data_IF_204481964628
#
_entry.id   IF_204481964628
#
_cell.length_a   1.000
_cell.length_b   1.000
_cell.length_c   1.000
_cell.angle_alpha   90.00
_cell.angle_beta   90.00
_cell.angle_gamma   90.00
#
_symmetry.space_group_name_H-M   'P 1'
#
loop_
_entity.id
_entity.type
_entity.pdbx_description
1 polymer ?
#
# COMPACT_ATOMS: atom_id res chain seq x y z
N UNK A 1 -12.81 4.36 10.17
CA UNK A 1 -11.91 3.24 9.80
C UNK A 1 -10.55 3.79 9.37
N UNK A 2 -9.86 3.06 8.55
CA UNK A 2 -8.53 3.50 8.07
C UNK A 2 -8.48 3.47 6.54
N UNK A 3 -9.37 2.76 5.92
CA UNK A 3 -9.35 2.72 4.44
C UNK A 3 -9.38 4.14 3.89
N UNK A 4 -10.03 5.04 4.60
CA UNK A 4 -10.09 6.45 4.12
C UNK A 4 -8.70 7.07 4.15
N UNK A 5 -8.04 7.02 5.28
CA UNK A 5 -6.67 7.61 5.35
C UNK A 5 -5.77 6.85 4.38
N UNK A 6 -5.60 5.59 4.63
CA UNK A 6 -4.76 4.74 3.75
C UNK A 6 -4.99 5.14 2.28
N UNK A 7 -6.22 5.33 1.88
CA UNK A 7 -6.49 5.70 0.47
C UNK A 7 -5.84 7.06 0.17
N UNK A 8 -6.10 8.04 0.98
CA UNK A 8 -5.52 9.39 0.72
C UNK A 8 -3.99 9.32 0.62
N UNK A 9 -3.37 8.42 1.32
CA UNK A 9 -1.87 8.35 1.26
C UNK A 9 -1.40 7.28 0.27
N UNK A 10 -2.26 6.39 -0.16
CA UNK A 10 -1.81 5.35 -1.12
C UNK A 10 -2.19 5.75 -2.53
N UNK A 11 -3.03 6.73 -2.65
CA UNK A 11 -3.43 7.22 -3.98
C UNK A 11 -2.33 8.11 -4.59
N UNK A 12 -1.48 8.73 -3.78
CA UNK A 12 -0.39 9.58 -4.29
C UNK A 12 0.79 8.68 -4.64
N UNK A 13 0.84 7.52 -4.03
CA UNK A 13 1.94 6.55 -4.31
C UNK A 13 1.75 5.97 -5.72
N UNK A 14 0.67 6.30 -6.35
CA UNK A 14 0.40 5.77 -7.70
C UNK A 14 1.42 6.34 -8.70
N UNK A 15 1.71 7.62 -8.63
CA UNK A 15 2.70 8.19 -9.56
C UNK A 15 4.02 7.45 -9.45
N UNK A 16 4.28 6.84 -8.33
CA UNK A 16 5.56 6.11 -8.16
C UNK A 16 5.38 4.66 -8.63
N UNK A 17 4.63 3.89 -7.90
CA UNK A 17 4.42 2.46 -8.27
C UNK A 17 4.04 2.33 -9.76
N UNK A 18 3.49 3.35 -10.35
CA UNK A 18 3.10 3.24 -11.79
C UNK A 18 3.87 4.26 -12.62
N UNK A 19 3.98 5.48 -12.16
CA UNK A 19 4.71 6.51 -12.95
C UNK A 19 6.14 6.04 -13.20
N UNK A 20 6.80 5.50 -12.20
CA UNK A 20 8.19 5.03 -12.41
C UNK A 20 9.16 5.77 -11.46
N UNK A 21 9.01 7.06 -11.36
CA UNK A 21 9.89 7.88 -10.50
C UNK A 21 9.47 7.77 -9.03
N UNK A 22 10.41 7.56 -8.15
CA UNK A 22 10.06 7.44 -6.71
C UNK A 22 10.79 6.26 -6.10
N UNK A 23 10.39 5.88 -4.92
CA UNK A 23 9.29 6.55 -4.19
C UNK A 23 9.77 7.86 -3.58
N UNK A 24 8.89 8.62 -2.99
CA UNK A 24 9.29 9.91 -2.38
C UNK A 24 9.56 9.71 -0.88
N UNK A 25 9.68 8.48 -0.46
CA UNK A 25 9.93 8.21 0.98
C UNK A 25 8.60 8.17 1.72
N UNK A 26 7.76 9.14 1.51
CA UNK A 26 6.45 9.16 2.19
C UNK A 26 5.63 7.95 1.75
N UNK A 27 5.98 7.36 0.65
CA UNK A 27 5.23 6.17 0.18
C UNK A 27 5.48 5.01 1.14
N UNK A 28 6.73 4.66 1.33
CA UNK A 28 7.05 3.54 2.26
C UNK A 28 6.64 3.95 3.68
N UNK A 29 6.77 5.20 4.02
CA UNK A 29 6.37 5.63 5.38
C UNK A 29 4.85 5.65 5.47
N UNK A 30 4.20 5.73 4.33
CA UNK A 30 2.71 5.73 4.32
C UNK A 30 2.24 4.30 4.61
N UNK A 31 2.75 3.35 3.86
CA UNK A 31 2.36 1.94 4.11
C UNK A 31 2.77 1.60 5.54
N UNK A 32 3.90 2.11 5.98
CA UNK A 32 4.32 1.87 7.38
C UNK A 32 3.27 2.55 8.26
N UNK A 33 2.73 3.63 7.78
CA UNK A 33 1.67 4.34 8.55
C UNK A 33 0.58 3.31 8.81
N UNK A 34 0.22 2.56 7.81
CA UNK A 34 -0.79 1.51 8.00
C UNK A 34 -0.27 0.56 9.07
N UNK A 35 0.99 0.23 8.97
CA UNK A 35 1.64 -0.68 9.95
C UNK A 35 1.30 -0.22 11.38
N UNK A 36 1.38 1.06 11.62
CA UNK A 36 1.08 1.59 12.99
C UNK A 36 -0.43 1.68 13.21
N UNK A 37 -1.18 1.83 12.15
CA UNK A 37 -2.66 1.94 12.30
C UNK A 37 -3.26 0.54 12.49
N UNK A 38 -3.30 -0.24 11.45
CA UNK A 38 -3.88 -1.60 11.57
C UNK A 38 -3.05 -2.43 12.55
N UNK A 39 -3.69 -3.17 13.42
CA UNK A 39 -2.93 -4.00 14.40
C UNK A 39 -3.26 -5.48 14.18
N UNK A 40 -4.49 -5.77 13.86
CA UNK A 40 -4.88 -7.19 13.62
C UNK A 40 -5.28 -7.36 12.16
N UNK A 41 -5.58 -8.56 11.73
CA UNK A 41 -5.97 -8.76 10.32
C UNK A 41 -7.23 -7.95 10.02
N UNK A 42 -8.24 -8.07 10.85
CA UNK A 42 -9.49 -7.29 10.61
C UNK A 42 -9.15 -5.81 10.44
N UNK A 43 -8.00 -5.38 10.89
CA UNK A 43 -7.62 -3.96 10.74
C UNK A 43 -6.97 -3.73 9.38
N UNK A 44 -6.21 -4.68 8.91
CA UNK A 44 -5.57 -4.51 7.59
C UNK A 44 -6.66 -4.44 6.52
N UNK A 45 -7.62 -5.32 6.61
CA UNK A 45 -8.75 -5.34 5.63
C UNK A 45 -9.00 -3.93 5.09
N UNK A 46 -9.33 -3.00 5.95
CA UNK A 46 -9.54 -1.60 5.47
C UNK A 46 -8.30 -1.19 4.68
N UNK A 47 -7.17 -1.24 5.33
CA UNK A 47 -5.91 -0.83 4.68
C UNK A 47 -5.64 -1.66 3.43
N UNK A 48 -5.18 -2.86 3.60
CA UNK A 48 -4.88 -3.75 2.45
C UNK A 48 -5.98 -3.60 1.38
N UNK A 49 -7.20 -3.93 1.72
CA UNK A 49 -8.29 -3.80 0.71
C UNK A 49 -8.17 -2.45 0.02
N UNK A 50 -7.91 -1.42 0.75
CA UNK A 50 -7.76 -0.07 0.12
C UNK A 50 -6.65 -0.13 -0.92
N UNK A 51 -5.42 -0.28 -0.49
CA UNK A 51 -4.29 -0.37 -1.46
C UNK A 51 -4.66 -1.26 -2.63
N UNK A 52 -5.54 -2.18 -2.42
CA UNK A 52 -5.94 -3.11 -3.52
C UNK A 52 -6.78 -2.33 -4.52
N UNK A 53 -7.91 -1.85 -4.11
CA UNK A 53 -8.77 -1.07 -5.04
C UNK A 53 -7.95 0.05 -5.68
N UNK A 54 -7.32 0.87 -4.86
CA UNK A 54 -6.49 1.98 -5.42
C UNK A 54 -5.49 1.41 -6.41
N UNK A 55 -4.57 0.63 -5.93
CA UNK A 55 -3.53 0.02 -6.81
C UNK A 55 -4.20 -0.66 -8.00
N UNK A 56 -5.46 -0.98 -7.88
CA UNK A 56 -6.18 -1.66 -9.00
C UNK A 56 -6.99 -0.62 -9.77
N UNK A 57 -6.37 0.46 -10.15
CA UNK A 57 -7.10 1.51 -10.92
C UNK A 57 -6.08 2.30 -11.73
N UNK A 58 -4.98 1.66 -12.01
CA UNK A 58 -3.90 2.34 -12.77
C UNK A 58 -3.75 1.67 -14.14
N UNK A 59 -3.26 2.39 -15.12
CA UNK A 59 -3.09 1.80 -16.48
C UNK A 59 -2.22 0.56 -16.40
N UNK A 60 -0.99 0.70 -15.98
CA UNK A 60 -0.09 -0.49 -15.90
C UNK A 60 0.72 -0.41 -14.59
N UNK A 61 0.09 -0.65 -13.48
CA UNK A 61 0.81 -0.60 -12.18
C UNK A 61 2.12 -1.40 -12.28
N UNK A 62 3.12 -0.99 -11.55
CA UNK A 62 4.42 -1.72 -11.59
C UNK A 62 4.62 -2.46 -10.27
N UNK A 63 4.73 -3.75 -10.32
CA UNK A 63 4.92 -4.54 -9.07
C UNK A 63 6.31 -4.23 -8.48
N UNK A 64 7.29 -4.05 -9.31
CA UNK A 64 8.65 -3.75 -8.78
C UNK A 64 8.58 -2.56 -7.83
N UNK A 65 8.08 -1.45 -8.29
CA UNK A 65 7.98 -0.26 -7.42
C UNK A 65 7.01 -0.55 -6.28
N UNK A 66 5.93 -1.21 -6.59
CA UNK A 66 4.93 -1.55 -5.55
C UNK A 66 5.41 -2.78 -4.77
N UNK A 67 6.59 -3.24 -5.05
CA UNK A 67 7.12 -4.43 -4.32
C UNK A 67 8.32 -4.01 -3.46
N UNK A 68 8.64 -2.75 -3.44
CA UNK A 68 9.79 -2.28 -2.63
C UNK A 68 9.31 -1.34 -1.52
N UNK A 69 8.03 -1.10 -1.43
CA UNK A 69 7.54 -0.19 -0.36
C UNK A 69 7.99 -0.71 1.01
N UNK A 70 7.78 -1.97 1.25
CA UNK A 70 8.16 -2.62 2.51
C UNK A 70 9.65 -2.92 2.54
N UNK A 71 10.18 -3.39 1.45
CA UNK A 71 11.64 -3.69 1.41
C UNK A 71 12.42 -2.41 1.68
N UNK A 72 11.82 -1.28 1.46
CA UNK A 72 12.52 0.02 1.70
C UNK A 72 12.24 0.52 3.11
N UNK A 73 10.99 0.65 3.48
CA UNK A 73 10.66 1.14 4.85
C UNK A 73 10.88 0.03 5.87
N UNK A 74 11.30 -1.14 5.42
CA UNK A 74 11.52 -2.26 6.38
C UNK A 74 10.29 -2.43 7.26
N UNK A 75 9.11 -2.43 6.69
CA UNK A 75 7.89 -2.61 7.51
C UNK A 75 7.51 -4.08 7.55
N UNK A 76 7.66 -4.75 6.45
CA UNK A 76 7.33 -6.20 6.38
C UNK A 76 5.82 -6.42 6.33
N UNK A 77 5.11 -5.63 5.58
CA UNK A 77 3.64 -5.82 5.48
C UNK A 77 3.40 -6.99 4.50
N UNK A 78 2.23 -7.58 4.52
CA UNK A 78 1.92 -8.73 3.65
C UNK A 78 1.34 -8.22 2.32
N UNK A 79 0.59 -7.17 2.41
CA UNK A 79 -0.05 -6.59 1.21
C UNK A 79 0.76 -5.39 0.69
N UNK A 80 0.33 -4.80 -0.39
CA UNK A 80 1.05 -3.62 -0.94
C UNK A 80 0.10 -2.86 -1.86
N UNK A 81 0.48 -1.70 -2.31
CA UNK A 81 -0.42 -0.95 -3.22
C UNK A 81 -0.26 -1.56 -4.62
N UNK A 82 -0.97 -2.63 -4.85
CA UNK A 82 -0.87 -3.34 -6.16
C UNK A 82 -2.19 -4.03 -6.46
N UNK A 83 -2.39 -4.36 -7.71
CA UNK A 83 -3.60 -5.06 -8.16
C UNK A 83 -3.44 -6.58 -7.97
N UNK A 84 -2.61 -7.01 -7.05
CA UNK A 84 -2.42 -8.48 -6.88
C UNK A 84 -2.12 -8.88 -5.44
N UNK A 85 -1.80 -7.95 -4.56
CA UNK A 85 -1.50 -8.35 -3.16
C UNK A 85 -2.65 -9.21 -2.62
N UNK A 86 -2.57 -9.64 -1.39
CA UNK A 86 -3.67 -10.49 -0.84
C UNK A 86 -4.03 -10.01 0.58
N UNK A 87 -5.25 -9.62 0.78
CA UNK A 87 -5.67 -9.15 2.13
C UNK A 87 -6.27 -10.32 2.90
N UNK A 88 -6.78 -11.30 2.22
CA UNK A 88 -7.37 -12.47 2.92
C UNK A 88 -6.28 -13.21 3.70
N UNK A 89 -5.03 -12.91 3.43
CA UNK A 89 -3.93 -13.60 4.13
C UNK A 89 -2.98 -12.56 4.75
N UNK A 90 -3.52 -11.57 5.40
CA UNK A 90 -2.65 -10.53 6.03
C UNK A 90 -2.18 -11.02 7.40
N UNK A 91 -0.94 -11.39 7.52
CA UNK A 91 -0.43 -11.89 8.83
C UNK A 91 0.14 -10.72 9.63
#
# INVERSE_FOLDING_TARGET
LNCGQVDSKMKPCLTYVQGGPGPSGECCNGVRDLHNQAQSSGDRQTVCNCLKGIARGIHNLNLNNAASIPSKCNVNVPYTISPDIDCSRIY
#
